data_IF_045058118976
#
_entry.id   IF_045058118976
#
_cell.length_a   1.000
_cell.length_b   1.000
_cell.length_c   1.000
_cell.angle_alpha   90.00
_cell.angle_beta   90.00
_cell.angle_gamma   90.00
#
_symmetry.space_group_name_H-M   'P 1'
#
loop_
_entity.id
_entity.type
_entity.pdbx_description
1 polymer ?
#
# COMPACT_ATOMS: atom_id res chain seq x y z
N UNK A 1 -5.33 3.71 18.99
CA UNK A 1 -5.99 3.31 17.45
C UNK A 1 -5.26 2.93 16.52
N UNK A 2 -5.46 1.59 16.09
CA UNK A 2 -4.98 0.87 15.47
C UNK A 2 -4.61 1.95 14.12
N UNK A 3 -3.29 2.50 13.52
CA UNK A 3 -2.85 2.65 12.74
C UNK A 3 -1.99 2.23 11.94
N UNK A 4 -1.66 2.39 10.36
CA UNK A 4 -1.08 2.17 9.15
C UNK A 4 0.51 2.37 9.88
N UNK A 5 1.18 3.60 10.41
CA UNK A 5 3.12 3.54 10.60
C UNK A 5 3.14 2.64 12.20
N UNK A 6 1.97 2.49 12.84
CA UNK A 6 2.51 1.03 13.71
C UNK A 6 2.82 0.13 13.58
N UNK A 7 1.33 -0.60 12.10
CA UNK A 7 1.64 -1.97 11.13
C UNK A 7 3.00 -1.67 10.96
N UNK A 8 3.28 -0.51 10.12
CA UNK A 8 4.80 -0.64 9.67
C UNK A 8 6.03 -0.96 10.59
N UNK A 9 6.29 -0.19 11.29
CA UNK A 9 7.30 -0.81 12.66
C UNK A 9 7.18 -1.90 12.74
N UNK A 10 5.70 -2.65 13.51
CA UNK A 10 5.78 -4.34 13.75
C UNK A 10 6.30 -5.42 12.60
N UNK A 11 5.83 -4.55 11.45
CA UNK A 11 6.27 -5.30 10.15
C UNK A 11 7.78 -5.40 9.98
N UNK A 12 8.14 -4.84 10.50
CA UNK A 12 9.72 -3.96 10.07
C UNK A 12 10.81 -4.33 11.12
N UNK A 13 10.46 -4.36 12.01
CA UNK A 13 10.79 -4.54 12.92
C UNK A 13 12.07 -5.83 13.49
N UNK A 14 11.51 -7.20 12.78
CA UNK A 14 12.61 -8.61 12.29
C UNK A 14 13.63 -7.78 11.64
N UNK A 15 13.38 -6.88 10.94
CA UNK A 15 14.83 -6.80 10.21
C UNK A 15 15.44 -5.52 10.94
N UNK A 16 15.37 -5.37 11.64
CA UNK A 16 16.55 -4.20 12.53
C UNK A 16 15.86 -2.48 11.93
N UNK A 17 14.67 -2.34 11.61
CA UNK A 17 14.62 -0.96 11.23
C UNK A 17 13.48 -0.45 12.16
N UNK A 18 13.94 0.61 13.11
CA UNK A 18 12.94 1.05 14.32
C UNK A 18 12.50 2.61 13.37
N UNK A 19 11.40 2.84 14.55
CA UNK A 19 10.46 3.88 13.87
C UNK A 19 10.55 5.10 13.21
N UNK A 20 12.29 5.55 13.71
CA UNK A 20 13.04 6.75 12.98
C UNK A 20 13.24 6.23 11.77
N UNK A 21 13.86 5.27 11.23
CA UNK A 21 13.87 4.94 9.87
C UNK A 21 12.79 4.44 8.96
N UNK A 22 11.59 4.82 9.25
CA UNK A 22 10.21 5.19 8.71
C UNK A 22 9.68 6.24 8.33
N UNK A 23 9.93 6.74 7.22
CA UNK A 23 9.07 8.21 6.98
C UNK A 23 7.55 7.76 6.35
N UNK A 24 6.93 7.78 7.25
CA UNK A 24 5.66 7.75 7.08
C UNK A 24 4.77 8.30 5.77
N UNK A 25 5.62 9.48 5.32
CA UNK A 25 5.29 9.97 3.97
C UNK A 25 5.81 9.40 2.35
N UNK A 26 7.00 8.61 2.86
CA UNK A 26 7.22 7.79 1.94
C UNK A 26 6.30 6.71 1.35
N UNK A 27 5.02 6.16 2.29
CA UNK A 27 4.35 5.22 1.90
C UNK A 27 3.90 5.23 0.85
N UNK A 28 3.38 4.51 -0.31
CA UNK A 28 2.43 4.34 -1.32
C UNK A 28 1.18 3.72 -0.95
N UNK A 29 0.02 4.67 -0.96
CA UNK A 29 -1.18 3.92 -0.32
C UNK A 29 -1.74 3.41 -2.00
N UNK A 30 -1.82 2.09 -2.09
CA UNK A 30 -3.05 1.96 -3.19
C UNK A 30 -4.29 2.11 -2.65
N UNK A 31 -5.13 2.02 -3.80
CA UNK A 31 -6.38 1.80 -3.46
C UNK A 31 -7.34 3.12 -3.31
N UNK A 32 -6.68 4.66 -3.05
CA UNK A 32 -6.81 5.50 -2.43
C UNK A 32 -7.09 6.78 -3.41
N UNK A 33 -8.34 6.92 -3.64
CA UNK A 33 -8.76 7.72 -4.00
C UNK A 33 -8.68 9.30 -3.02
N UNK A 34 -7.81 10.22 -3.17
CA UNK A 34 -7.20 11.28 -2.56
C UNK A 34 -7.44 12.63 -3.55
N UNK A 35 -8.04 13.66 -3.58
CA UNK A 35 -8.63 14.65 -4.78
C UNK A 35 -7.85 15.89 -3.53
N UNK A 36 -7.15 17.40 -4.19
CA UNK A 36 -7.29 17.91 -3.83
C UNK A 36 -8.25 19.10 -4.77
N UNK A 37 -8.77 19.46 -3.31
CA UNK A 37 -9.65 20.61 -4.21
C UNK A 37 -9.51 21.92 -4.22
N UNK A 38 -9.95 23.16 -5.15
CA UNK A 38 -9.45 24.67 -5.16
C UNK A 38 -8.68 25.44 -4.31
N UNK A 39 -9.73 24.98 -2.76
CA UNK A 39 -9.38 25.66 -1.79
C UNK A 39 -8.06 25.40 -0.70
N UNK A 40 -7.70 23.88 -1.25
CA UNK A 40 -6.35 23.77 -0.88
C UNK A 40 -6.93 22.38 0.14
N UNK A 41 -7.79 21.82 0.19
CA UNK A 41 -8.23 20.60 1.22
C UNK A 41 -8.04 19.02 0.56
N UNK A 42 -8.24 18.34 1.01
CA UNK A 42 -8.39 16.92 0.62
C UNK A 42 -9.40 16.41 1.05
N UNK A 43 -10.20 15.80 -0.08
CA UNK A 43 -11.28 15.15 0.36
C UNK A 43 -10.82 13.43 -0.73
N UNK A 44 -11.04 12.79 0.88
CA UNK A 44 -11.42 11.19 0.44
C UNK A 44 -12.58 10.33 -0.48
N UNK A 45 -12.34 9.87 -1.46
CA UNK A 45 -13.69 9.57 -2.32
C UNK A 45 -13.61 7.88 -1.91
N UNK A 46 -14.60 7.45 -2.11
CA UNK A 46 -14.61 5.80 -2.18
C UNK A 46 -13.48 5.26 -2.82
N UNK A 47 -12.93 3.93 -2.42
CA UNK A 47 -12.29 3.28 -3.42
C UNK A 47 -12.89 2.70 -4.68
N UNK A 48 -12.40 2.86 -5.69
CA UNK A 48 -12.98 2.15 -7.33
C UNK A 48 -12.11 1.15 -7.40
N UNK A 49 -11.65 0.26 -7.12
CA UNK A 49 -11.40 -1.17 -6.42
C UNK A 49 -12.08 -2.27 -6.31
N UNK A 50 -11.77 -3.21 -6.76
CA UNK A 50 -13.00 -4.59 -6.29
C UNK A 50 -12.16 -5.62 -6.07
N UNK A 51 -12.89 -6.67 -5.99
CA UNK A 51 -12.25 -7.89 -5.19
C UNK A 51 -11.31 -8.39 -7.00
N UNK A 52 -10.31 -9.28 -6.89
CA UNK A 52 -9.36 -9.61 -7.57
C UNK A 52 -8.86 -8.45 -8.49
N UNK A 53 -9.09 -7.09 -7.88
CA UNK A 53 -7.89 -6.44 -8.73
C UNK A 53 -6.65 -6.24 -8.25
N UNK A 54 -5.65 -6.12 -8.62
CA UNK A 54 -4.16 -6.32 -8.26
C UNK A 54 -3.14 -5.28 -8.78
N UNK A 55 -2.20 -5.25 -7.65
CA UNK A 55 -1.00 -4.26 -8.26
C UNK A 55 0.12 -5.37 -8.19
N UNK A 56 1.12 -5.33 -9.69
CA UNK A 56 1.55 -5.86 -10.14
C UNK A 56 3.40 -5.38 -9.90
N UNK A 57 3.85 -5.54 -9.22
CA UNK A 57 5.60 -4.98 -9.02
C UNK A 57 6.50 -6.10 -9.20
N UNK A 58 7.34 -5.57 -10.14
CA UNK A 58 8.86 -5.75 -10.15
C UNK A 58 9.94 -5.00 -9.23
N UNK A 59 10.22 -5.99 -8.02
CA UNK A 59 11.68 -5.44 -7.49
C UNK A 59 12.79 -5.21 -8.53
N UNK A 60 13.20 -4.35 -8.77
CA UNK A 60 14.05 -3.37 -9.75
C UNK A 60 15.75 -3.74 -8.89
N UNK A 61 15.32 -3.93 -7.38
CA UNK A 61 16.85 -4.45 -6.52
C UNK A 61 16.34 -5.24 -5.20
N UNK A 62 16.83 -5.87 -4.66
CA UNK A 62 17.04 -5.91 -2.93
C UNK A 62 16.38 -5.16 -2.30
N UNK A 63 14.89 -5.40 -2.20
CA UNK A 63 14.20 -4.49 -0.96
C UNK A 63 13.45 -5.62 -0.08
N UNK A 64 12.86 -4.27 1.06
CA UNK A 64 12.20 -5.14 2.47
C UNK A 64 10.92 -4.37 2.17
N UNK A 65 9.55 -4.89 1.75
CA UNK A 65 8.46 -4.53 1.78
C UNK A 65 7.68 -4.54 3.09
N UNK A 66 6.87 -3.54 3.39
CA UNK A 66 6.36 -3.92 4.36
C UNK A 66 4.77 -3.33 4.08
N UNK A 67 3.97 -4.38 4.00
CA UNK A 67 2.50 -4.13 3.78
C UNK A 67 1.57 -3.32 5.37
N UNK A 68 0.52 -2.61 4.96
CA UNK A 68 -0.27 -2.03 6.13
C UNK A 68 -1.56 -2.30 5.62
N UNK A 69 -2.38 -3.34 6.05
CA UNK A 69 -4.22 -3.08 5.42
C UNK A 69 -4.95 -2.14 6.48
N UNK A 70 -4.95 -0.80 5.59
CA UNK A 70 -5.52 0.13 6.41
C UNK A 70 -6.49 0.30 7.27
N UNK A 71 -6.53 0.27 8.29
CA UNK A 71 -7.45 0.06 9.08
C UNK A 71 -8.27 0.77 9.20
N UNK A 72 -8.73 2.26 8.31
CA UNK A 72 -9.61 3.66 8.51
C UNK A 72 -10.74 2.84 7.62
N UNK A 73 -11.55 3.34 8.97
CA UNK A 73 -13.18 3.27 8.91
C UNK A 73 -14.19 4.86 9.08
N UNK A 74 -13.16 5.94 9.36
CA UNK A 74 -13.91 6.89 9.52
C UNK A 74 -14.22 7.94 8.71
N UNK A 75 -13.02 7.30 7.25
CA UNK A 75 -14.03 8.10 6.32
C UNK A 75 -13.77 7.47 5.12
N UNK A 76 -14.08 7.95 3.80
CA UNK A 76 -14.47 6.69 2.59
C UNK A 76 -13.12 5.91 2.03
N UNK A 77 -11.90 6.34 2.49
CA UNK A 77 -11.30 5.66 1.59
C UNK A 77 -10.96 4.68 1.72
N UNK A 78 -11.69 3.31 2.53
CA UNK A 78 -11.46 2.02 2.10
C UNK A 78 -13.48 1.55 2.23
N UNK A 79 -14.14 2.58 1.79
CA UNK A 79 -15.33 2.29 2.08
C UNK A 79 -16.56 2.43 3.20
N UNK A 80 -15.38 2.40 3.70
CA UNK A 80 -16.49 2.19 5.18
C UNK A 80 -15.70 1.08 6.03
N UNK A 81 -15.36 -0.40 4.95
CA UNK A 81 -15.44 -1.77 5.43
C UNK A 81 -13.98 -1.94 5.09
N UNK A 82 -12.87 -1.86 5.78
CA UNK A 82 -11.80 -2.44 5.41
C UNK A 82 -11.82 -3.96 5.37
N UNK A 83 -11.21 -4.50 4.02
CA UNK A 83 -11.11 -6.12 3.91
C UNK A 83 -10.38 -6.70 3.53
N UNK A 84 -10.14 -7.84 3.97
CA UNK A 84 -8.89 -8.79 3.41
C UNK A 84 -7.94 -8.67 2.39
N UNK A 85 -6.59 -8.30 2.53
CA UNK A 85 -5.60 -8.09 1.21
C UNK A 85 -5.10 -9.19 1.09
N UNK A 86 -4.61 -9.72 -0.10
CA UNK A 86 -3.06 -10.90 -0.58
C UNK A 86 -2.11 -10.23 -1.04
N UNK A 87 -0.85 -10.60 -0.53
CA UNK A 87 0.52 -10.43 -0.64
C UNK A 87 0.83 -11.47 -1.67
N UNK A 88 1.67 -11.94 -3.12
CA UNK A 88 1.95 -13.26 -3.64
C UNK A 88 3.50 -12.37 -4.13
N UNK A 89 4.59 -13.05 -3.33
CA UNK A 89 5.90 -13.28 -4.10
C UNK A 89 6.54 -14.11 -4.57
N UNK A 90 6.72 -14.08 -5.93
CA UNK A 90 6.88 -15.29 -6.93
C UNK A 90 8.32 -14.66 -7.59
N UNK A 91 8.74 -15.73 -8.42
CA UNK A 91 10.14 -15.12 -9.13
C UNK A 91 9.42 -15.24 -10.75
N UNK A 92 9.78 -14.52 -11.16
CA UNK A 92 8.78 -14.66 -12.72
C UNK A 92 10.12 -15.26 -13.67
N UNK A 93 9.06 -15.53 -14.83
CA UNK A 93 10.35 -16.51 -15.24
C UNK A 93 9.92 -15.50 -17.04
N UNK A 94 11.06 -16.07 -17.66
CA UNK A 94 11.66 -14.80 -19.14
C UNK A 94 10.32 -14.58 -19.68
N UNK A 95 9.33 -15.38 -20.19
CA UNK A 95 8.12 -15.20 -20.36
C UNK A 95 7.62 -13.58 -19.80
N UNK A 96 7.01 -13.67 -18.69
CA UNK A 96 6.67 -12.62 -17.91
C UNK A 96 7.81 -11.43 -17.84
N UNK A 97 9.05 -11.72 -17.74
CA UNK A 97 9.91 -10.22 -17.91
C UNK A 97 9.95 -9.41 -19.35
N UNK A 98 9.24 -10.18 -20.20
CA UNK A 98 9.32 -10.03 -21.89
C UNK A 98 8.06 -9.02 -21.39
N UNK A 99 7.03 -9.10 -21.11
CA UNK A 99 5.93 -8.37 -20.98
C UNK A 99 6.22 -6.89 -20.31
N UNK A 100 7.03 -6.55 -19.38
CA UNK A 100 7.00 -5.30 -18.81
C UNK A 100 8.33 -4.53 -19.96
N UNK A 101 9.08 -5.25 -21.09
CA UNK A 101 9.30 -4.26 -21.84
C UNK A 101 8.49 -3.49 -23.04
N UNK A 102 7.10 -4.42 -23.36
CA UNK A 102 6.29 -3.83 -24.24
C UNK A 102 5.64 -2.60 -23.36
#
# INVERSE_FOLDING_TARGET
TTNCFDNFVSAMAPYGLPAEDIDWNSCINFCMDVRHLPDGRLEYYPCHNKPGDYFDLMAQMDIIVAISNCPQERNACNNYNPTAMMAVIFNPNEEYKARLKS
#
